data_IF_316795397746
#
_entry.id   IF_316795397746
#
_cell.length_a   1.000
_cell.length_b   1.000
_cell.length_c   1.000
_cell.angle_alpha   90.00
_cell.angle_beta   90.00
_cell.angle_gamma   90.00
#
_symmetry.space_group_name_H-M   'P 1'
#
loop_
_entity.id
_entity.type
_entity.pdbx_description
1 polymer ?
#
# COMPACT_ATOMS: atom_id res chain seq x y z
N UNK A 1 -14.44 29.52 7.01
CA UNK A 1 -14.96 28.79 6.31
C UNK A 1 -14.11 28.11 5.20
N UNK A 2 -13.28 27.01 5.50
CA UNK A 2 -12.53 26.53 4.53
C UNK A 2 -13.20 25.47 4.08
N UNK A 3 -12.92 25.63 2.49
CA UNK A 3 -13.69 24.05 1.54
C UNK A 3 -12.58 22.86 1.70
N UNK A 4 -13.42 22.22 1.87
CA UNK A 4 -12.60 20.89 2.08
C UNK A 4 -12.51 20.42 0.39
N UNK A 5 -11.65 20.13 -0.01
CA UNK A 5 -11.45 19.66 -1.54
C UNK A 5 -11.75 18.60 -1.61
N UNK A 6 -12.89 17.97 -2.02
CA UNK A 6 -13.13 16.66 -2.19
C UNK A 6 -12.88 16.49 -3.52
N UNK A 7 -11.21 16.77 -3.56
CA UNK A 7 -10.90 15.83 -5.08
C UNK A 7 -10.58 14.28 -4.88
N UNK A 8 -11.49 14.09 -6.13
CA UNK A 8 -11.37 12.66 -6.41
C UNK A 8 -9.61 12.83 -7.12
N UNK A 9 -9.31 11.74 -6.36
CA UNK A 9 -7.60 11.49 -7.01
C UNK A 9 -7.79 10.73 -8.62
N UNK A 10 -8.02 11.07 -9.21
CA UNK A 10 -7.46 10.34 -10.68
C UNK A 10 -5.96 10.26 -10.49
N UNK A 11 -5.71 9.37 -9.79
CA UNK A 11 -4.54 9.15 -9.73
C UNK A 11 -3.87 8.08 -10.65
N UNK A 12 -2.94 8.56 -11.99
CA UNK A 12 -2.66 8.02 -13.35
C UNK A 12 -1.97 6.67 -12.42
N UNK A 13 -1.52 6.86 -11.14
CA UNK A 13 -0.59 5.68 -10.27
C UNK A 13 0.78 5.72 -11.02
N UNK A 14 1.48 4.99 -10.41
CA UNK A 14 3.15 4.86 -11.05
C UNK A 14 3.38 3.83 -11.84
N UNK A 15 4.31 3.50 -12.56
CA UNK A 15 4.71 2.50 -13.29
C UNK A 15 5.27 0.87 -12.59
N UNK A 16 4.42 0.54 -12.61
CA UNK A 16 4.34 -1.26 -11.93
C UNK A 16 6.04 -1.57 -12.48
N UNK A 17 6.70 -2.14 -11.43
CA UNK A 17 7.91 -2.75 -11.93
C UNK A 17 7.80 -4.59 -11.96
N UNK A 18 7.05 -4.84 -11.11
CA UNK A 18 6.38 -6.58 -11.28
C UNK A 18 5.50 -6.88 -12.29
N UNK A 19 5.92 -6.42 -13.29
CA UNK A 19 5.45 -7.06 -14.79
C UNK A 19 6.14 -8.18 -16.12
N UNK A 20 5.20 -8.69 -16.06
CA UNK A 20 5.71 -8.87 -17.74
C UNK A 20 5.23 -8.46 -19.22
N UNK A 21 5.42 -8.21 -19.87
CA UNK A 21 4.81 -8.63 -21.50
C UNK A 21 4.58 -9.05 -21.91
N UNK A 22 3.63 -9.74 -22.30
CA UNK A 22 2.58 -10.88 -23.08
C UNK A 22 2.39 -10.73 -24.92
N UNK A 23 2.32 -8.96 -25.15
CA UNK A 23 2.42 -8.90 -26.35
C UNK A 23 1.34 -8.24 -26.97
N UNK A 24 1.20 -7.62 -27.35
CA UNK A 24 -0.38 -6.70 -28.00
C UNK A 24 -0.64 -5.91 -26.98
N UNK A 25 -0.17 -5.02 -26.05
CA UNK A 25 -0.26 -4.47 -24.97
C UNK A 25 -1.44 -4.97 -23.91
N UNK A 26 -1.64 -6.40 -23.79
CA UNK A 26 -1.78 -7.49 -22.91
C UNK A 26 -0.08 -7.36 -22.10
N UNK A 27 -0.51 -7.25 -20.32
CA UNK A 27 0.16 -7.41 -19.63
C UNK A 27 0.09 -8.53 -18.30
N UNK A 28 1.21 -9.31 -17.90
CA UNK A 28 1.01 -10.09 -16.69
C UNK A 28 1.79 -9.48 -15.56
N UNK A 29 0.98 -9.19 -14.33
CA UNK A 29 0.87 -8.64 -13.29
C UNK A 29 1.70 -9.79 -12.32
N UNK A 30 3.30 -9.80 -12.22
CA UNK A 30 4.04 -10.63 -11.13
C UNK A 30 4.10 -10.45 -9.96
N UNK A 31 3.51 -9.63 -9.33
CA UNK A 31 3.53 -9.04 -8.01
C UNK A 31 3.75 -10.47 -6.89
N UNK A 32 2.28 -10.89 -7.32
CA UNK A 32 1.62 -11.60 -6.33
C UNK A 32 1.34 -13.27 -7.03
N UNK A 33 0.79 -14.40 -6.42
CA UNK A 33 0.39 -15.87 -6.80
C UNK A 33 -0.91 -15.70 -8.09
N UNK A 34 -1.29 -14.76 -7.91
CA UNK A 34 -2.49 -14.34 -9.23
C UNK A 34 -2.19 -14.60 -10.43
N UNK A 35 -1.18 -13.81 -10.53
CA UNK A 35 -0.39 -13.87 -12.15
C UNK A 35 -1.17 -13.53 -12.79
N UNK A 36 -2.00 -12.15 -12.47
CA UNK A 36 -2.95 -11.84 -13.62
C UNK A 36 -2.44 -11.20 -14.74
N UNK A 37 -3.43 -11.80 -15.96
CA UNK A 37 -2.87 -11.04 -17.18
C UNK A 37 -4.13 -10.39 -17.44
N UNK A 38 -3.67 -9.10 -18.29
CA UNK A 38 -4.77 -7.48 -17.97
C UNK A 38 -4.36 -7.52 -19.48
N UNK A 39 -5.71 -6.53 -20.18
CA UNK A 39 -5.88 -6.14 -21.30
C UNK A 39 -5.95 -4.84 -21.04
N UNK A 40 -5.29 -4.01 -22.06
CA UNK A 40 -5.85 -3.03 -21.78
C UNK A 40 -7.27 -2.49 -20.41
N UNK A 41 -7.00 -1.40 -19.51
CA UNK A 41 -8.31 -1.17 -19.05
C UNK A 41 -8.63 -2.34 -17.98
N UNK A 42 -8.24 -3.22 -17.94
CA UNK A 42 -8.27 -4.22 -16.65
C UNK A 42 -7.75 -4.09 -15.76
N UNK A 43 -8.22 -4.32 -14.56
CA UNK A 43 -7.71 -4.09 -12.98
C UNK A 43 -7.62 -5.72 -12.76
N UNK A 44 -6.00 -6.14 -12.12
CA UNK A 44 -5.96 -7.00 -11.24
C UNK A 44 -7.18 -7.61 -10.19
N UNK A 45 -6.73 -8.49 -9.30
CA UNK A 45 -8.11 -8.69 -8.27
C UNK A 45 -8.05 -8.23 -7.07
N UNK A 46 -6.46 -7.47 -6.95
CA UNK A 46 -6.03 -6.96 -5.95
C UNK A 46 -6.72 -4.85 -6.46
N UNK A 47 -7.43 -4.85 -7.01
CA UNK A 47 -8.00 -3.60 -7.54
C UNK A 47 -7.10 -2.44 -7.68
N UNK A 48 -5.80 -2.67 -7.18
CA UNK A 48 -4.71 -1.71 -7.15
C UNK A 48 -3.78 -1.22 -8.31
N UNK A 49 -3.99 -2.33 -9.26
CA UNK A 49 -2.85 -2.60 -10.07
C UNK A 49 -4.18 -2.79 -11.52
N UNK A 50 -4.00 -1.60 -12.62
CA UNK A 50 -4.38 -1.82 -13.73
C UNK A 50 -3.36 -1.68 -14.70
N UNK A 51 -3.52 -2.22 -16.37
CA UNK A 51 -2.90 -1.95 -17.21
C UNK A 51 -3.58 -0.91 -17.70
N UNK A 52 -2.72 0.03 -18.47
CA UNK A 52 -3.25 1.19 -18.90
C UNK A 52 -2.88 1.36 -20.05
N UNK A 53 -2.74 1.13 -21.30
CA UNK A 53 -2.93 1.40 -23.04
C UNK A 53 -1.28 0.40 -22.52
N UNK A 54 -1.00 -0.69 -22.28
CA UNK A 54 0.07 -1.67 -22.30
C UNK A 54 1.04 -1.43 -21.41
N UNK A 55 1.21 -0.60 -20.20
CA UNK A 55 1.80 -0.07 -19.02
C UNK A 55 0.42 -0.40 -17.64
N UNK A 56 1.69 -1.29 -17.10
CA UNK A 56 1.07 -1.66 -15.66
C UNK A 56 1.65 -0.81 -14.33
N UNK A 57 0.28 -0.09 -14.20
CA UNK A 57 -0.12 0.66 -13.27
C UNK A 57 -0.02 0.81 -12.06
N UNK A 58 0.15 0.99 -10.91
CA UNK A 58 0.24 0.60 -8.86
C UNK A 58 -0.23 2.26 -8.96
N UNK A 59 -1.85 1.81 -8.38
CA UNK A 59 -2.37 3.26 -8.29
C UNK A 59 -2.29 3.62 -7.30
N UNK A 60 -2.09 3.08 -6.14
CA UNK A 60 -1.70 3.33 -4.49
C UNK A 60 -0.49 3.57 -4.28
N UNK A 61 0.66 4.03 -5.14
CA UNK A 61 1.56 3.97 -4.71
C UNK A 61 1.84 5.23 -3.44
N UNK A 62 1.91 4.68 -2.31
CA UNK A 62 2.29 5.91 -1.31
C UNK A 62 0.60 6.20 -0.85
N UNK A 63 -0.12 5.94 -1.02
CA UNK A 63 -1.47 5.89 -0.55
C UNK A 63 -1.84 4.88 0.60
N UNK A 64 -1.67 5.71 2.10
CA UNK A 64 -2.28 4.93 2.84
C UNK A 64 -3.31 5.04 3.43
N UNK A 65 -3.82 4.34 4.11
CA UNK A 65 -5.21 4.46 5.05
C UNK A 65 -4.64 4.88 6.35
N UNK A 66 -5.27 6.16 6.82
CA UNK A 66 -4.99 7.04 7.97
C UNK A 66 -5.90 8.04 9.02
N UNK A 67 -5.45 7.72 9.75
CA UNK A 67 -6.90 8.53 10.72
C UNK A 67 -6.76 10.12 10.02
N UNK A 68 -7.96 11.29 10.11
CA UNK A 68 -7.50 11.84 9.20
C UNK A 68 -7.04 13.03 9.94
N UNK A 69 -6.17 12.73 11.46
CA UNK A 69 -5.85 14.03 11.78
C UNK A 69 -4.53 13.03 12.62
N UNK A 70 -3.19 14.06 12.83
CA UNK A 70 -2.35 13.88 13.28
C UNK A 70 -0.93 12.99 12.48
N UNK A 71 0.16 12.48 13.26
CA UNK A 71 1.23 12.02 12.07
C UNK A 71 0.88 10.71 11.55
N UNK A 72 1.19 10.38 10.50
CA UNK A 72 1.04 9.38 9.70
C UNK A 72 1.08 8.08 10.36
N UNK A 73 0.44 6.91 10.22
CA UNK A 73 0.82 5.73 10.24
C UNK A 73 0.16 5.38 12.28
N UNK A 74 0.49 4.21 12.41
CA UNK A 74 -0.16 3.83 13.97
C UNK A 74 1.37 3.20 14.58
N UNK A 75 1.42 3.83 15.46
CA UNK A 75 2.39 3.14 16.73
C UNK A 75 1.92 2.16 17.08
N UNK A 76 2.52 0.99 17.26
CA UNK A 76 2.46 -0.77 18.09
C UNK A 76 3.29 -0.98 18.37
N UNK A 77 2.92 -1.80 19.68
CA UNK A 77 4.37 -3.05 20.09
C UNK A 77 4.78 -3.79 19.04
N UNK A 78 5.79 -4.72 19.00
CA UNK A 78 6.63 -5.46 17.96
C UNK A 78 5.73 -6.39 18.39
N UNK A 79 5.31 -7.11 19.31
CA UNK A 79 4.85 -8.43 19.70
C UNK A 79 3.63 -7.85 18.81
N UNK A 80 2.58 -7.04 18.56
CA UNK A 80 1.50 -7.23 17.83
C UNK A 80 1.31 -7.51 16.27
N UNK A 81 2.84 -7.51 15.85
CA UNK A 81 2.85 -8.18 14.64
C UNK A 81 3.25 -9.60 14.74
N UNK A 82 2.98 -10.59 15.37
CA UNK A 82 3.74 -11.80 16.19
C UNK A 82 4.99 -11.68 16.17
N UNK A 83 5.95 -10.76 16.34
CA UNK A 83 7.20 -10.97 16.44
C UNK A 83 7.84 -10.98 17.90
N UNK A 84 7.77 -12.29 18.57
CA UNK A 84 8.37 -12.39 19.54
C UNK A 84 9.90 -11.95 20.40
N UNK A 85 10.82 -12.19 19.12
CA UNK A 85 12.24 -12.58 19.13
C UNK A 85 12.91 -11.37 18.24
N UNK A 86 12.28 -11.17 17.69
CA UNK A 86 12.76 -9.27 16.92
C UNK A 86 12.44 -8.13 17.49
N UNK A 87 13.34 -7.41 18.52
CA UNK A 87 13.72 -6.28 19.30
C UNK A 87 12.24 -6.65 19.99
N UNK A 88 12.33 -7.73 21.08
CA UNK A 88 11.19 -7.58 21.99
C UNK A 88 10.91 -6.18 22.79
N UNK A 89 10.11 -5.64 23.05
CA UNK A 89 9.46 -4.34 23.73
C UNK A 89 9.83 -3.24 22.80
N UNK A 90 10.04 -3.46 21.76
CA UNK A 90 9.86 -1.70 20.42
C UNK A 90 8.60 -1.61 19.78
N UNK A 91 8.69 -0.55 19.63
CA UNK A 91 7.10 0.51 19.00
C UNK A 91 8.55 -0.22 17.63
N UNK A 92 6.89 0.43 16.41
CA UNK A 92 6.51 -0.24 15.01
C UNK A 92 5.46 0.60 14.60
N UNK A 93 6.08 1.77 13.63
CA UNK A 93 5.08 2.60 12.78
C UNK A 93 4.58 1.69 12.11
N UNK A 94 3.03 1.39 11.83
CA UNK A 94 2.51 0.70 11.00
C UNK A 94 1.24 1.26 9.62
N UNK A 95 1.72 0.92 8.60
CA UNK A 95 1.04 1.57 7.74
C UNK A 95 -0.16 0.46 6.68
N UNK A 96 -1.22 0.88 6.74
CA UNK A 96 -2.11 -0.36 5.54
C UNK A 96 -2.38 0.53 4.44
N UNK A 97 -3.03 -0.10 3.42
CA UNK A 97 -3.14 0.40 2.19
C UNK A 97 -4.48 0.32 1.90
N UNK A 98 -5.13 1.08 0.77
CA UNK A 98 -6.20 -0.16 -0.15
C UNK A 98 -6.70 -1.12 -0.32
N UNK A 99 -7.38 -2.22 0.11
CA UNK A 99 -7.56 -3.85 -1.41
C UNK A 99 -7.11 -4.61 -0.24
N UNK A 100 -7.05 -5.81 -1.38
CA UNK A 100 -6.09 -6.24 -0.45
C UNK A 100 -6.18 -7.90 -1.61
N UNK A 101 -5.57 -8.50 -2.11
CA UNK A 101 -5.38 -9.85 -3.39
C UNK A 101 -5.99 -11.11 -2.71
N UNK A 102 -6.65 -11.07 -1.22
CA UNK A 102 -7.12 -12.14 -0.89
C UNK A 102 -8.66 -11.73 0.22
N UNK A 103 -9.39 -12.40 0.29
CA UNK A 103 -10.54 -13.04 0.99
C UNK A 103 -10.63 -13.40 2.15
N UNK A 104 -10.57 -13.21 2.91
CA UNK A 104 -10.26 -14.21 4.37
C UNK A 104 -11.38 -13.92 4.98
N UNK A 105 -12.46 -14.63 5.30
CA UNK A 105 -13.88 -14.69 5.80
C UNK A 105 -13.72 -14.12 6.92
N UNK A 106 -12.36 -13.70 7.93
CA UNK A 106 -12.22 -13.86 9.60
C UNK A 106 -11.29 -12.80 9.37
N UNK A 107 -11.57 -11.57 8.01
CA UNK A 107 -10.17 -10.91 7.95
C UNK A 107 -10.76 -9.57 9.06
N UNK A 108 -10.21 -8.77 10.06
CA UNK A 108 -10.63 -8.03 11.31
C UNK A 108 -10.44 -6.58 10.22
N UNK A 109 -9.79 -6.22 9.75
CA UNK A 109 -9.38 -5.18 8.39
C UNK A 109 -10.45 -5.24 7.37
N UNK A 110 -11.45 -6.33 7.24
CA UNK A 110 -12.20 -6.13 5.92
C UNK A 110 -12.62 -4.65 5.20
N UNK A 111 -13.19 -3.79 6.38
CA UNK A 111 -13.03 -2.52 5.23
C UNK A 111 -12.24 -1.44 4.52
N UNK A 112 -10.81 -2.11 5.38
CA UNK A 112 -9.71 -1.95 3.80
C UNK A 112 -9.58 -2.75 2.84
N UNK A 113 -9.74 -4.11 3.10
CA UNK A 113 -9.43 -5.26 2.23
C UNK A 113 -10.34 -5.41 1.69
N UNK A 114 -11.86 -5.18 1.47
CA UNK A 114 -12.58 -5.02 0.58
C UNK A 114 -13.22 -3.83 -0.07
N UNK A 115 -12.88 -2.86 0.19
CA UNK A 115 -12.98 -1.53 -0.60
C UNK A 115 -12.09 -1.19 -1.61
N UNK A 116 -12.75 -0.22 -2.69
CA UNK A 116 -12.08 0.63 -3.57
C UNK A 116 -11.03 1.37 -2.72
N UNK A 117 -10.04 1.68 -3.75
CA UNK A 117 -9.59 2.68 -3.34
C UNK A 117 -9.98 4.14 -3.13
N UNK A 118 -11.10 4.40 -4.31
CA UNK A 118 -12.06 5.84 -4.25
C UNK A 118 -13.03 5.16 -2.80
N UNK A 119 -13.33 4.63 -2.23
CA UNK A 119 -14.13 4.39 -1.34
C UNK A 119 -13.48 4.58 0.16
N UNK A 120 -12.67 4.81 0.47
CA UNK A 120 -11.33 5.23 1.43
C UNK A 120 -10.72 6.38 1.42
N UNK A 121 -10.61 7.17 2.47
CA UNK A 121 -10.27 8.27 3.02
C UNK A 121 -8.44 7.47 2.90
N UNK A 122 -7.68 7.87 1.97
CA UNK A 122 -6.01 7.60 2.11
C UNK A 122 -5.63 9.21 1.91
N UNK A 123 -3.96 8.92 2.66
CA UNK A 123 -3.22 10.12 2.40
C UNK A 123 -2.09 9.55 1.73
N UNK A 124 -1.32 10.78 1.42
CA UNK A 124 -0.02 10.32 0.93
C UNK A 124 0.64 10.46 1.44
N UNK A 125 1.78 9.67 1.34
CA UNK A 125 3.17 9.39 2.43
C UNK A 125 4.30 8.78 1.53
N UNK A 126 5.17 9.71 1.65
CA UNK A 126 6.60 9.69 0.61
C UNK A 126 7.36 8.57 1.06
N UNK A 127 7.72 7.69 0.54
CA UNK A 127 8.82 6.65 1.33
C UNK A 127 9.60 7.85 2.62
N UNK A 128 10.19 8.88 2.42
CA UNK A 128 11.21 9.42 2.98
C UNK A 128 10.13 9.86 4.28
N UNK A 129 8.94 10.73 4.50
CA UNK A 129 7.64 10.76 5.38
C UNK A 129 7.62 9.68 5.92
N UNK A 130 7.47 8.64 5.74
CA UNK A 130 7.26 7.04 6.44
C UNK A 130 8.40 7.23 7.40
N UNK A 131 9.09 7.68 7.09
CA UNK A 131 10.98 7.27 8.07
C UNK A 131 10.65 8.14 9.29
N UNK A 132 10.48 9.40 8.28
CA UNK A 132 10.64 10.48 8.88
C UNK A 132 9.04 10.76 10.62
N UNK A 133 8.25 9.80 10.16
CA UNK A 133 7.31 9.91 11.01
C UNK A 133 7.74 9.02 11.70
N UNK A 134 7.94 7.35 11.60
CA UNK A 134 9.02 6.91 12.27
C UNK A 134 9.62 7.28 13.57
N UNK A 135 10.25 7.96 13.33
CA UNK A 135 11.67 8.79 14.08
C UNK A 135 10.90 9.87 14.71
N UNK A 136 9.82 10.63 14.25
CA UNK A 136 9.51 11.22 15.38
C UNK A 136 8.57 11.04 16.58
N UNK A 137 8.20 9.93 15.93
CA UNK A 137 7.01 8.84 17.23
C UNK A 137 8.09 7.82 17.75
N UNK A 138 9.00 7.97 17.71
CA UNK A 138 10.04 7.19 18.35
C UNK A 138 9.75 5.70 18.16
N UNK A 139 9.74 5.23 16.91
CA UNK A 139 9.37 4.11 16.57
C UNK A 139 10.30 3.19 15.80
N UNK A 140 10.90 2.13 16.04
CA UNK A 140 12.54 1.81 15.74
C UNK A 140 12.48 0.68 14.14
N UNK A 141 10.92 1.02 13.86
CA UNK A 141 10.66 0.65 12.61
C UNK A 141 9.71 1.08 11.98
N UNK A 142 9.14 -0.07 10.63
CA UNK A 142 7.83 0.36 9.82
C UNK A 142 7.28 -0.82 9.28
N UNK A 143 6.10 -0.89 9.55
CA UNK A 143 5.85 -2.29 8.86
C UNK A 143 4.50 -1.96 8.13
N UNK A 144 4.35 -2.40 7.00
CA UNK A 144 3.21 -2.39 6.05
C UNK A 144 2.54 -3.63 6.56
N UNK A 145 1.35 -3.11 6.89
CA UNK A 145 0.67 -4.39 7.29
C UNK A 145 -0.86 -3.96 7.35
N UNK A 146 -2.27 -4.90 7.80
CA UNK A 146 -3.24 -4.18 7.99
C UNK A 146 -4.25 -5.26 6.78
N UNK A 147 -3.58 -5.09 5.66
CA UNK A 147 -3.73 -5.35 4.17
C UNK A 147 -2.22 -6.99 3.88
N UNK A 148 -2.69 -7.31 2.30
CA UNK A 148 -1.44 -7.74 1.87
C UNK A 148 -0.68 -6.89 1.29
N UNK A 149 0.69 -6.44 1.72
CA UNK A 149 1.51 -5.26 1.15
C UNK A 149 2.21 -5.61 -0.35
N UNK A 150 2.29 -7.33 -0.72
CA UNK A 150 2.88 -7.42 -1.48
C UNK A 150 2.00 -6.69 -3.20
N UNK A 151 0.98 -6.29 -2.91
CA UNK A 151 0.22 -5.50 -3.55
C UNK A 151 0.83 -3.94 -3.90
N UNK A 152 1.20 -3.50 -2.90
CA UNK A 152 1.91 -1.97 -3.44
C UNK A 152 3.55 -2.66 -2.98
N UNK A 153 3.87 -3.73 -3.72
CA UNK A 153 5.51 -4.06 -3.27
C UNK A 153 6.39 -2.89 -3.66
N UNK A 154 6.22 -1.93 -4.24
CA UNK A 154 7.06 -1.13 -5.12
C UNK A 154 7.42 -0.07 -4.03
N UNK A 155 6.31 0.42 -3.60
CA UNK A 155 5.80 1.36 -2.33
C UNK A 155 7.00 0.50 -1.10
N UNK A 156 6.66 -0.44 -0.71
CA UNK A 156 7.39 -0.99 0.34
C UNK A 156 8.64 -1.54 0.14
N UNK A 157 9.41 -1.42 -1.02
CA UNK A 157 10.70 -1.48 -1.41
C UNK A 157 11.40 -0.43 -1.06
N UNK A 158 10.82 1.10 -1.62
CA UNK A 158 11.26 2.18 -1.97
C UNK A 158 10.93 2.16 -0.60
N UNK A 159 10.02 2.30 0.51
CA UNK A 159 10.28 2.37 1.98
C UNK A 159 11.25 2.03 2.58
N UNK A 160 11.59 0.73 2.47
CA UNK A 160 12.58 -0.33 3.26
C UNK A 160 14.14 0.03 2.83
N UNK A 161 14.40 0.81 1.80
CA UNK A 161 15.41 1.73 0.92
C UNK A 161 15.57 2.56 1.75
N UNK A 162 14.98 3.49 1.63
CA UNK A 162 14.74 4.78 2.50
C UNK A 162 14.93 4.35 4.06
N UNK A 163 14.53 3.58 4.72
CA UNK A 163 14.84 3.40 6.21
C UNK A 163 16.62 2.77 6.43
N UNK A 164 17.19 2.64 5.49
CA UNK A 164 18.70 1.89 5.53
C UNK A 164 19.65 3.40 5.47
N UNK A 165 18.85 4.56 4.89
CA UNK A 165 19.67 5.74 4.81
C UNK A 165 19.37 6.57 6.49
#
# INVERSE_FOLDING_TARGET
MSSLNTGTTDTEGVAATLVRDMGGDTVECTACAHRCVLDPGQKGVCRVRENVDGELRLLTYGLVYDRPHGPPGTVDPVEKKPLYHVKPGTDILSFGGASCNFACKFCQNNHLAFSEPSELELREVSPAEAVESAKAQGAEGIAWTYNEPTIYAEYVRDGAKAAQE
#
